data_IF_186671466920
#
_entry.id   IF_186671466920
#
_cell.length_a   1.000
_cell.length_b   1.000
_cell.length_c   1.000
_cell.angle_alpha   90.00
_cell.angle_beta   90.00
_cell.angle_gamma   90.00
#
_symmetry.space_group_name_H-M   'P 1'
#
loop_
_entity.id
_entity.type
_entity.pdbx_description
1 polymer ?
#
# COMPACT_ATOMS: atom_id res chain seq x y z
N UNK A 1 12.45 -15.54 -18.19
CA UNK A 1 12.49 -15.67 -16.64
C UNK A 1 11.91 -14.26 -16.44
N UNK A 2 10.62 -14.44 -16.96
CA UNK A 2 9.67 -13.72 -16.56
C UNK A 2 8.38 -14.01 -15.78
N UNK A 3 8.32 -15.31 -16.10
CA UNK A 3 6.88 -15.85 -15.72
C UNK A 3 6.94 -16.41 -14.61
N UNK A 4 7.80 -16.13 -13.49
CA UNK A 4 7.72 -17.01 -12.08
C UNK A 4 8.07 -15.23 -10.95
N UNK A 5 8.42 -14.68 -11.86
CA UNK A 5 8.07 -12.91 -10.93
C UNK A 5 6.84 -12.33 -11.05
N UNK A 6 6.29 -12.29 -12.11
CA UNK A 6 4.39 -12.02 -11.88
C UNK A 6 3.84 -12.89 -11.27
N UNK A 7 3.98 -14.58 -11.00
CA UNK A 7 3.11 -15.48 -10.35
C UNK A 7 3.37 -15.14 -8.66
N UNK A 8 4.72 -14.99 -8.29
CA UNK A 8 4.96 -14.31 -6.98
C UNK A 8 4.60 -13.67 -7.00
N UNK A 9 4.54 -12.14 -7.61
CA UNK A 9 3.83 -10.58 -7.50
C UNK A 9 2.38 -10.89 -7.09
N UNK A 10 1.55 -11.74 -7.88
CA UNK A 10 -0.15 -12.07 -7.66
C UNK A 10 -0.34 -12.60 -6.47
N UNK A 11 0.99 -14.14 -6.47
CA UNK A 11 0.77 -14.21 -5.23
C UNK A 11 0.84 -13.29 -3.40
N UNK A 12 1.70 -12.94 -3.80
CA UNK A 12 1.91 -11.68 -2.40
C UNK A 12 0.77 -10.57 -2.65
N UNK A 13 0.27 -10.06 -3.59
CA UNK A 13 -0.60 -9.37 -3.53
C UNK A 13 -2.17 -9.88 -3.16
N UNK A 14 -2.53 -10.60 -3.45
CA UNK A 14 -3.78 -11.37 -3.50
C UNK A 14 -3.88 -12.10 -1.99
N UNK A 15 -2.39 -12.35 -1.37
CA UNK A 15 -2.28 -13.25 0.07
C UNK A 15 -2.50 -12.04 1.05
N UNK A 16 -2.02 -10.21 1.00
CA UNK A 16 -2.14 -9.48 1.77
C UNK A 16 -3.29 -8.57 1.15
N UNK A 17 -3.42 -8.51 0.26
CA UNK A 17 -5.27 -7.95 0.27
C UNK A 17 -6.32 -9.19 0.54
N UNK A 18 -5.93 -10.42 0.61
CA UNK A 18 -7.10 -11.06 1.16
C UNK A 18 -7.24 -10.95 2.65
N UNK A 19 -5.36 -10.77 3.03
CA UNK A 19 -5.55 -11.04 4.91
C UNK A 19 -6.32 -9.66 5.15
N UNK A 20 -5.93 -8.14 4.47
CA UNK A 20 -6.84 -6.87 5.05
C UNK A 20 -7.85 -7.20 4.66
N UNK A 21 -8.76 -7.56 3.89
CA UNK A 21 -9.98 -7.95 3.86
C UNK A 21 -10.85 -9.02 4.88
N UNK A 22 -9.62 -10.34 5.24
CA UNK A 22 -10.01 -10.87 6.82
C UNK A 22 -10.12 -10.45 7.76
N UNK A 23 -9.12 -9.62 7.88
CA UNK A 23 -8.70 -8.69 9.31
C UNK A 23 -9.92 -7.51 9.22
N UNK A 24 -10.47 -6.70 8.09
CA UNK A 24 -11.59 -6.08 8.13
C UNK A 24 -13.14 -6.66 8.61
N UNK A 25 -13.18 -7.79 8.20
CA UNK A 25 -14.35 -8.75 9.03
C UNK A 25 -14.28 -9.03 9.90
N UNK A 26 -13.23 -9.80 10.98
CA UNK A 26 -12.95 -9.86 12.09
C UNK A 26 -13.22 -8.83 12.91
N UNK A 27 -13.10 -7.57 12.41
CA UNK A 27 -12.91 -6.54 13.60
C UNK A 27 -14.31 -5.91 13.52
N UNK A 28 -15.44 -6.64 13.05
CA UNK A 28 -17.09 -6.35 13.71
C UNK A 28 -16.78 -6.98 15.22
N UNK A 29 -15.65 -8.15 15.47
CA UNK A 29 -16.48 -8.94 16.45
C UNK A 29 -15.50 -7.96 18.13
N UNK A 30 -14.34 -6.97 17.84
CA UNK A 30 -13.56 -7.15 18.84
C UNK A 30 -13.42 -5.73 18.90
N UNK A 31 -14.72 -4.50 19.02
CA UNK A 31 -14.82 -3.08 18.87
C UNK A 31 -14.49 -2.19 20.55
N UNK A 32 -13.65 -3.15 21.19
CA UNK A 32 -13.59 -2.36 22.79
C UNK A 32 -12.20 -2.06 22.89
N UNK A 33 -10.50 -2.63 22.18
CA UNK A 33 -9.34 -2.85 23.08
C UNK A 33 -8.44 -2.56 22.25
N UNK A 34 -8.66 -2.38 21.00
CA UNK A 34 -7.07 -1.86 20.26
C UNK A 34 -7.62 0.01 20.45
N UNK A 35 -6.95 0.16 21.67
CA UNK A 35 -6.40 2.29 21.17
C UNK A 35 -5.25 1.25 20.47
N UNK A 36 -5.36 2.91 19.26
CA UNK A 36 -4.12 2.55 18.26
C UNK A 36 -3.13 2.85 19.12
N UNK A 37 -2.45 2.41 19.56
CA UNK A 37 -0.80 2.12 20.35
C UNK A 37 0.33 2.29 19.56
N UNK A 38 0.47 3.39 18.91
CA UNK A 38 1.83 3.59 18.17
C UNK A 38 3.03 2.98 19.41
N UNK A 39 2.84 1.80 18.85
CA UNK A 39 3.63 0.64 19.70
C UNK A 39 4.60 0.55 18.96
N UNK A 40 5.70 0.73 19.23
CA UNK A 40 7.09 1.38 18.43
C UNK A 40 6.99 -0.07 17.59
N UNK A 41 7.15 -1.45 18.52
CA UNK A 41 7.28 -3.14 17.60
C UNK A 41 6.41 -2.71 16.15
N UNK A 42 5.00 -2.11 15.92
CA UNK A 42 4.57 -1.77 15.00
C UNK A 42 4.67 -1.11 13.96
N UNK A 43 4.89 0.10 14.99
CA UNK A 43 5.50 1.46 13.39
C UNK A 43 6.74 1.11 13.09
N UNK A 44 7.81 0.50 13.95
CA UNK A 44 9.14 0.40 13.34
C UNK A 44 9.28 -0.47 12.05
N UNK A 45 9.11 -1.46 12.03
CA UNK A 45 8.92 -2.80 10.82
C UNK A 45 7.93 -2.31 9.73
N UNK A 46 6.80 -1.71 9.92
CA UNK A 46 5.72 -0.65 8.80
C UNK A 46 6.81 0.61 8.64
N UNK A 47 7.77 1.42 8.97
CA UNK A 47 8.76 2.44 8.51
C UNK A 47 9.68 2.05 7.81
N UNK A 48 10.48 0.52 8.43
CA UNK A 48 11.39 -0.21 7.67
C UNK A 48 10.99 -0.27 6.09
N UNK A 49 9.90 -0.88 6.34
CA UNK A 49 9.10 -1.43 5.08
C UNK A 49 8.44 -0.34 4.10
N UNK A 50 7.87 0.71 4.08
CA UNK A 50 8.18 1.76 3.49
C UNK A 50 9.47 2.93 3.16
N UNK A 51 10.16 2.60 3.76
CA UNK A 51 11.31 3.19 3.56
C UNK A 51 12.67 2.34 2.20
N UNK A 52 12.06 1.27 2.47
CA UNK A 52 12.50 0.05 1.47
C UNK A 52 12.03 0.13 -0.30
N UNK A 53 10.59 0.63 0.12
CA UNK A 53 9.99 0.95 -0.96
C UNK A 53 10.47 2.04 -1.85
N UNK A 54 10.14 3.25 -0.62
CA UNK A 54 10.77 4.35 -1.19
C UNK A 54 12.07 4.92 -1.73
N UNK A 55 12.82 3.94 -1.55
CA UNK A 55 14.02 3.28 -1.57
C UNK A 55 14.67 3.13 -3.30
N UNK A 56 14.14 1.81 -3.47
CA UNK A 56 13.59 1.02 -4.24
C UNK A 56 13.25 2.08 -5.57
N UNK A 57 12.07 2.87 -5.79
CA UNK A 57 11.67 4.06 -6.37
C UNK A 57 12.62 5.31 -7.11
N UNK A 58 13.29 5.39 -5.63
CA UNK A 58 14.51 6.43 -5.63
C UNK A 58 15.94 6.02 -6.77
N UNK A 59 16.32 4.65 -6.28
CA UNK A 59 17.26 4.16 -7.13
C UNK A 59 16.60 3.66 -8.55
N UNK A 60 15.64 3.63 -8.99
CA UNK A 60 14.80 3.34 -10.02
C UNK A 60 15.76 4.43 -11.13
N UNK A 61 14.70 5.84 -10.36
CA UNK A 61 14.62 7.06 -10.95
C UNK A 61 16.24 7.45 -11.23
N UNK A 62 17.43 7.24 -10.31
CA UNK A 62 18.62 7.13 -10.63
C UNK A 62 19.19 6.80 -11.66
N UNK A 63 18.60 5.23 -12.68
CA UNK A 63 19.40 5.24 -13.48
C UNK A 63 18.40 5.54 -14.91
N UNK A 64 17.29 6.74 -14.18
CA UNK A 64 16.70 7.00 -15.89
C UNK A 64 17.27 8.44 -15.87
N UNK A 65 17.23 9.20 -16.89
CA UNK A 65 18.19 10.37 -17.17
C UNK A 65 17.55 11.64 -17.33
N UNK A 66 16.58 11.45 -16.33
CA UNK A 66 15.95 12.50 -15.89
C UNK A 66 16.60 13.69 -14.99
N UNK A 67 15.86 14.86 -14.57
CA UNK A 67 16.27 15.73 -14.02
C UNK A 67 16.09 15.51 -12.50
N UNK A 68 16.96 14.41 -11.80
CA UNK A 68 16.16 14.22 -10.33
C UNK A 68 16.18 15.17 -9.60
N UNK A 69 16.25 16.54 -9.65
CA UNK A 69 16.05 17.34 -8.69
C UNK A 69 14.25 18.01 -9.19
N UNK A 70 14.06 17.52 -10.11
CA UNK A 70 12.51 18.37 -10.92
C UNK A 70 11.74 17.04 -10.45
N UNK A 71 12.39 15.96 -10.77
CA UNK A 71 11.61 14.73 -9.63
C UNK A 71 11.22 14.64 -8.52
N UNK A 72 12.45 14.72 -7.86
CA UNK A 72 11.88 14.64 -6.90
C UNK A 72 11.02 16.17 -5.80
N UNK A 73 11.24 16.84 -6.42
CA UNK A 73 10.88 18.49 -5.81
C UNK A 73 8.84 18.15 -5.87
N UNK A 74 8.70 17.20 -7.28
CA UNK A 74 7.41 17.16 -7.83
C UNK A 74 6.97 15.74 -6.91
N UNK A 75 7.09 14.45 -6.57
CA UNK A 75 7.11 12.98 -5.46
C UNK A 75 6.85 14.21 -4.47
N UNK A 76 7.94 15.00 -3.98
CA UNK A 76 7.49 15.33 -2.34
C UNK A 76 6.32 16.08 -2.47
N UNK A 77 6.26 17.19 -3.38
CA UNK A 77 5.19 17.79 -2.69
C UNK A 77 3.74 17.50 -2.85
N UNK A 78 3.38 16.24 -4.26
CA UNK A 78 2.23 15.69 -4.39
C UNK A 78 1.99 14.69 -3.33
N UNK A 79 3.11 13.70 -2.57
CA UNK A 79 2.99 12.66 -1.46
C UNK A 79 2.89 13.94 -0.29
N UNK A 80 3.29 14.83 -0.16
CA UNK A 80 3.22 15.76 0.89
C UNK A 80 1.56 15.92 1.17
N UNK A 81 1.27 16.12 -0.32
CA UNK A 81 -0.45 16.94 -0.10
C UNK A 81 -1.31 16.02 0.14
N UNK A 82 -1.20 14.92 -0.85
CA UNK A 82 -1.71 13.68 -0.21
C UNK A 82 -1.62 12.71 1.03
N UNK A 83 -0.55 13.16 2.18
CA UNK A 83 -0.30 11.89 3.10
C UNK A 83 -1.46 13.33 4.02
N UNK A 84 -0.72 14.61 3.63
CA UNK A 84 -1.62 15.70 5.08
C UNK A 84 -3.41 15.27 4.78
N UNK A 85 -4.04 15.50 3.36
CA UNK A 85 -5.15 15.30 3.52
C UNK A 85 -5.33 14.19 3.32
N UNK A 86 -4.80 13.16 3.51
CA UNK A 86 -5.38 11.82 4.01
C UNK A 86 -5.43 10.99 5.66
N UNK A 87 -4.46 12.27 6.18
CA UNK A 87 -4.35 12.55 7.39
C UNK A 87 -5.98 12.87 8.10
N UNK A 88 -5.98 14.27 7.54
CA UNK A 88 -7.18 15.48 7.58
C UNK A 88 -8.67 14.24 7.55
N UNK A 89 -8.75 13.48 6.60
CA UNK A 89 -9.53 13.07 6.51
C UNK A 89 -9.82 11.67 7.27
N UNK A 90 -8.82 11.13 7.92
CA UNK A 90 -8.63 9.92 7.92
C UNK A 90 -9.16 10.28 9.84
N UNK A 91 -9.11 11.56 10.21
CA UNK A 91 -9.22 12.36 11.72
C UNK A 91 -10.84 12.57 11.60
N UNK A 92 -11.43 12.91 10.46
CA UNK A 92 -12.61 12.79 10.60
C UNK A 92 -13.68 12.43 10.51
N UNK A 93 -13.35 10.97 9.66
CA UNK A 93 -13.67 9.59 9.80
C UNK A 93 -13.46 8.50 10.32
N UNK A 94 -12.39 8.54 11.41
CA UNK A 94 -11.89 7.73 11.68
C UNK A 94 -11.98 6.29 12.65
N UNK A 95 -13.38 6.24 12.82
CA UNK A 95 -14.01 4.97 13.41
C UNK A 95 -15.11 4.58 12.38
N UNK A 96 -16.01 4.62 11.73
CA UNK A 96 -17.24 4.68 10.87
C UNK A 96 -16.77 3.75 9.58
N UNK A 97 -15.45 4.72 8.96
CA UNK A 97 -14.78 4.42 7.59
C UNK A 97 -13.37 3.39 7.52
N UNK A 98 -12.85 3.02 8.70
CA UNK A 98 -11.61 2.10 9.15
C UNK A 98 -12.26 0.83 8.08
N UNK A 99 -13.38 0.00 8.36
CA UNK A 99 -13.59 -1.23 7.93
C UNK A 99 -14.13 -1.36 6.16
N UNK A 100 -14.71 -0.10 5.45
CA UNK A 100 -15.29 0.12 4.17
C UNK A 100 -13.83 0.35 3.81
N UNK A 101 -12.48 1.18 4.20
CA UNK A 101 -11.40 1.13 3.48
C UNK A 101 -10.66 0.27 3.42
N UNK A 102 -10.28 -0.59 4.10
CA UNK A 102 -9.87 -1.85 4.46
C UNK A 102 -10.19 -2.76 3.83
N UNK A 103 -11.65 -3.14 3.45
CA UNK A 103 -12.21 -4.13 2.32
C UNK A 103 -11.90 -3.31 1.22
N UNK A 104 -11.88 -2.23 0.84
CA UNK A 104 -11.27 -1.23 -0.32
C UNK A 104 -10.21 -1.68 -1.05
N UNK A 105 -9.17 -1.19 0.00
CA UNK A 105 -8.13 -1.20 -0.46
C UNK A 105 -7.47 -2.98 -0.93
N UNK A 106 -7.96 -4.03 0.46
CA UNK A 106 -7.71 -5.32 0.02
C UNK A 106 -8.12 -5.42 -1.93
N UNK A 107 -9.55 -5.33 -2.16
CA UNK A 107 -10.15 -5.60 -2.64
C UNK A 107 -9.51 -4.62 -4.35
N UNK A 108 -8.34 -3.57 -4.02
CA UNK A 108 -8.09 -2.99 -5.42
C UNK A 108 -6.80 -3.45 -5.33
N UNK A 109 -6.35 -4.21 -4.12
CA UNK A 109 -4.57 -4.92 -4.40
C UNK A 109 -4.97 -6.29 -5.16
N UNK A 110 -5.76 -6.68 -5.02
CA UNK A 110 -6.63 -8.04 -5.54
C UNK A 110 -6.55 -7.36 -7.08
N UNK A 111 -7.20 -6.77 -7.41
CA UNK A 111 -7.29 -6.21 -8.65
C UNK A 111 -6.14 -5.71 -9.57
N UNK A 112 -5.30 -5.13 -9.02
CA UNK A 112 -4.23 -5.00 -9.35
C UNK A 112 -3.24 -5.89 -10.02
N UNK A 113 -3.05 -6.95 -8.51
CA UNK A 113 -2.63 -8.16 -8.82
C UNK A 113 -2.92 -9.03 -9.97
N UNK A 114 -4.44 -8.96 -10.29
CA UNK A 114 -4.94 -9.74 -11.19
C UNK A 114 -4.62 -8.70 -12.68
N UNK A 115 -4.45 -7.92 -12.67
CA UNK A 115 -4.40 -7.09 -13.87
C UNK A 115 -2.81 -7.53 -14.39
N UNK A 116 -1.94 -7.37 -13.33
CA UNK A 116 -0.71 -7.82 -13.75
C UNK A 116 -0.10 -9.40 -14.38
N UNK A 117 -0.84 -10.35 -13.68
CA UNK A 117 -1.19 -11.68 -14.09
C UNK A 117 -1.62 -12.01 -15.61
N UNK A 118 -2.72 -10.90 -15.61
CA UNK A 118 -3.56 -10.34 -17.44
C UNK A 118 -2.47 -10.37 -18.02
N UNK A 119 -1.64 -9.17 -17.89
CA UNK A 119 -1.54 -8.32 -18.73
C UNK A 119 -0.20 -9.05 -19.54
N UNK A 120 0.54 -9.98 -18.22
CA UNK A 120 2.12 -11.03 -18.43
C UNK A 120 1.52 -12.17 -19.08
N UNK A 121 0.39 -12.87 -19.11
CA UNK A 121 -0.26 -13.80 -19.84
C UNK A 121 -0.86 -14.04 -21.23
N UNK A 122 -0.33 -12.79 -21.86
CA UNK A 122 -0.77 -12.37 -22.95
C UNK A 122 -2.28 -12.04 -23.58
N UNK A 123 -3.37 -12.15 -22.46
CA UNK A 123 -4.58 -12.57 -22.81
C UNK A 123 -4.99 -10.24 -23.33
N UNK A 124 -4.07 -9.31 -23.05
CA UNK A 124 -4.54 -8.09 -23.11
C UNK A 124 -3.21 -7.28 -23.94
#
# INVERSE_FOLDING_TARGET
>A
MTAIDHWIIFALLAFIGGNMIREASEEEEENEKETAEFDWRHMLPLAVACSIDAFAVGVSFAFMKVNVWSSVLTIGVTTGAFSAAGLYIGRAFGSRWQQPAQITGGVVLILIGLKVLLEHLGVL
#
